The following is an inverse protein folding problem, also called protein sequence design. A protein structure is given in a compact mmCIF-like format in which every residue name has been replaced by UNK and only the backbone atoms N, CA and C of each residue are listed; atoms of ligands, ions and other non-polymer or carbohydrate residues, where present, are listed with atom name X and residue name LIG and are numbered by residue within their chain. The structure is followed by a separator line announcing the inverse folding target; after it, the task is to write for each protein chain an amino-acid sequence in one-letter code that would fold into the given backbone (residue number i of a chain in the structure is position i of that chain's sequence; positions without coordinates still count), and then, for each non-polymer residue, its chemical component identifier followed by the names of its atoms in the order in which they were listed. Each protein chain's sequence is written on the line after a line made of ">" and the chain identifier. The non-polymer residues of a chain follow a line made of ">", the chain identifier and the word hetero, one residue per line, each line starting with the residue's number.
data_IF_065061375439
#
_entry.id   IF_065061375439
#
_cell.length_a   1.000
_cell.length_b   1.000
_cell.length_c   1.000
_cell.angle_alpha   90.00
_cell.angle_beta   90.00
_cell.angle_gamma   90.00
#
_symmetry.space_group_name_H-M   'P 1'
#
loop_
_entity.id
_entity.type
_entity.pdbx_description
1 polymer ?
#
# COMPACT_ATOMS: atom_id res chain seq x y z
N UNK A 1 -5.14 23.60 -37.27
CA UNK A 1 -5.04 24.10 -36.47
C UNK A 1 -4.87 23.03 -35.29
N UNK A 2 -3.61 22.66 -35.06
CA UNK A 2 -3.29 21.76 -33.82
C UNK A 2 -1.78 21.95 -33.03
N UNK A 3 -0.94 22.20 -34.07
CA UNK A 3 0.90 22.39 -33.72
C UNK A 3 0.95 23.71 -32.72
N UNK A 4 -0.10 24.83 -32.57
CA UNK A 4 0.43 25.88 -31.60
C UNK A 4 0.25 25.93 -30.25
N UNK A 5 -0.77 25.28 -29.76
CA UNK A 5 -1.52 25.09 -28.31
C UNK A 5 0.09 24.93 -27.41
N UNK A 6 1.05 23.91 -27.70
CA UNK A 6 2.28 23.18 -27.42
C UNK A 6 3.15 24.17 -27.08
N UNK A 7 3.54 24.58 -27.91
CA UNK A 7 4.61 25.81 -27.72
C UNK A 7 5.10 27.12 -27.04
N UNK A 8 2.85 27.39 -26.61
CA UNK A 8 2.63 28.75 -25.92
C UNK A 8 2.97 28.36 -24.75
N UNK A 9 2.59 27.04 -24.57
CA UNK A 9 2.50 26.71 -22.69
C UNK A 9 4.14 26.34 -22.05
N UNK A 10 5.01 25.99 -23.43
CA UNK A 10 6.39 25.47 -22.59
C UNK A 10 6.67 27.53 -22.46
N UNK A 11 6.77 28.55 -23.18
CA UNK A 11 7.25 29.22 -23.39
C UNK A 11 7.19 30.34 -21.94
N UNK A 12 5.10 29.63 -21.99
CA UNK A 12 5.12 30.90 -21.19
C UNK A 12 5.47 30.27 -19.37
N UNK A 13 5.65 28.99 -19.15
CA UNK A 13 5.93 28.34 -17.39
C UNK A 13 7.76 28.78 -17.78
N UNK A 14 8.48 28.57 -18.52
CA UNK A 14 9.99 29.57 -19.08
C UNK A 14 10.02 31.20 -18.09
N UNK A 15 8.95 31.91 -18.73
CA UNK A 15 9.23 33.23 -17.98
C UNK A 15 8.79 33.45 -16.93
N UNK A 16 7.76 32.73 -16.56
CA UNK A 16 7.18 32.62 -14.98
C UNK A 16 8.51 32.28 -14.11
N UNK A 17 9.37 31.20 -14.39
CA UNK A 17 10.57 30.51 -13.59
C UNK A 17 10.91 31.83 -13.25
N UNK A 18 11.51 33.21 -14.22
CA UNK A 18 12.87 33.78 -14.40
C UNK A 18 12.32 35.45 -13.21
N UNK A 19 10.73 35.12 -13.22
CA UNK A 19 10.11 36.15 -12.26
C UNK A 19 10.57 36.28 -10.53
N UNK A 20 9.98 34.76 -10.74
CA UNK A 20 9.83 34.67 -9.04
C UNK A 20 10.95 33.82 -8.22
N UNK A 21 12.47 34.28 -8.67
CA UNK A 21 13.25 34.11 -8.06
C UNK A 21 13.53 34.88 -7.26
N UNK A 22 12.48 35.84 -6.82
CA UNK A 22 12.87 37.09 -5.85
C UNK A 22 11.56 37.26 -4.84
N UNK A 23 11.29 36.08 -4.64
CA UNK A 23 10.35 35.94 -3.43
C UNK A 23 10.33 34.99 -2.37
N UNK A 24 11.16 35.00 -0.89
CA UNK A 24 11.06 34.72 -0.15
C UNK A 24 10.15 33.33 0.08
N UNK A 25 8.81 33.50 -0.82
CA UNK A 25 7.69 32.50 -0.72
C UNK A 25 7.44 30.98 -1.60
N UNK A 26 8.50 31.75 -2.85
CA UNK A 26 8.58 30.35 -4.17
C UNK A 26 9.59 29.36 -3.03
N UNK A 27 10.65 29.65 -2.45
CA UNK A 27 11.25 28.62 -1.49
C UNK A 27 10.62 27.75 -0.76
N UNK A 28 9.25 28.54 0.07
CA UNK A 28 8.16 27.60 0.83
C UNK A 28 7.75 26.99 0.27
N UNK A 29 7.05 27.06 -1.31
CA UNK A 29 6.54 26.47 -1.44
C UNK A 29 6.89 25.17 -2.50
N UNK A 30 8.31 25.46 -2.80
CA UNK A 30 8.90 24.03 -3.16
C UNK A 30 9.80 23.40 -2.09
N UNK A 31 10.03 23.88 -0.94
CA UNK A 31 10.18 23.15 0.30
C UNK A 31 8.92 21.91 0.48
N UNK A 32 7.78 22.47 0.85
CA UNK A 32 6.82 21.88 0.97
C UNK A 32 6.31 20.78 0.19
N UNK A 33 6.53 21.30 -0.95
CA UNK A 33 6.16 20.13 -2.22
C UNK A 33 7.29 18.78 -2.28
N UNK A 34 8.91 19.45 -2.18
CA UNK A 34 9.87 18.45 -2.05
C UNK A 34 9.36 17.37 -0.63
N UNK A 35 8.98 18.35 0.73
CA UNK A 35 9.17 17.16 1.82
C UNK A 35 7.69 16.51 1.71
N UNK A 36 6.62 16.97 0.69
CA UNK A 36 5.55 16.12 0.34
C UNK A 36 6.11 15.12 -0.62
N UNK A 37 7.19 14.87 -1.57
CA UNK A 37 7.18 14.00 -2.34
C UNK A 37 8.25 13.05 -1.43
N UNK A 38 9.06 13.40 -1.03
CA UNK A 38 9.92 12.65 0.39
C UNK A 38 9.31 12.07 0.93
N UNK A 39 7.83 12.13 1.32
CA UNK A 39 7.09 11.71 2.44
C UNK A 39 6.39 10.28 1.61
N UNK A 40 5.44 10.86 0.15
CA UNK A 40 5.37 9.75 -0.65
C UNK A 40 6.30 8.68 -0.89
N UNK A 41 7.51 9.33 -1.44
CA UNK A 41 8.47 8.46 -1.57
C UNK A 41 8.63 7.23 -0.48
N UNK A 42 9.19 7.94 0.68
CA UNK A 42 9.32 7.25 1.86
C UNK A 42 8.06 5.62 1.87
N UNK A 43 6.93 6.01 1.90
CA UNK A 43 5.20 5.53 2.23
C UNK A 43 5.84 4.37 0.92
N UNK A 44 5.73 4.80 -0.39
CA UNK A 44 6.46 3.45 -1.19
C UNK A 44 7.17 2.78 -1.23
N UNK A 45 8.55 3.21 -0.33
CA UNK A 45 9.25 2.36 -0.11
C UNK A 45 9.25 1.17 0.60
N UNK A 46 8.16 1.54 1.41
CA UNK A 46 7.65 1.10 2.55
C UNK A 46 6.89 -0.46 2.30
N UNK A 47 5.95 0.28 1.43
CA UNK A 47 5.04 -0.66 0.84
C UNK A 47 5.94 -1.62 -0.16
N UNK A 48 6.73 -1.21 -0.92
CA UNK A 48 7.47 -2.15 -1.29
C UNK A 48 8.21 -3.23 -0.82
N UNK A 49 8.99 -3.05 0.30
CA UNK A 49 9.31 -3.65 1.73
C UNK A 49 8.61 -4.82 1.89
N UNK A 50 7.55 -4.25 1.95
CA UNK A 50 6.40 -5.14 2.91
C UNK A 50 5.84 -6.00 1.60
N UNK A 51 5.44 -5.69 0.21
CA UNK A 51 4.80 -6.69 -0.44
C UNK A 51 6.02 -7.84 -0.57
N UNK A 52 7.34 -7.57 -0.92
CA UNK A 52 8.26 -8.32 -0.97
C UNK A 52 9.02 -9.24 0.07
N UNK A 53 8.21 -9.04 1.47
CA UNK A 53 8.20 -9.79 2.42
C UNK A 53 7.24 -10.53 2.24
N UNK A 54 5.95 -10.50 2.24
CA UNK A 54 4.76 -11.00 1.89
C UNK A 54 5.19 -12.07 0.51
N UNK A 55 5.76 -11.80 -0.28
CA UNK A 55 6.37 -12.86 -1.20
C UNK A 55 6.47 -13.67 -1.43
N UNK A 56 7.78 -13.46 -0.22
CA UNK A 56 8.46 -14.21 0.45
C UNK A 56 7.91 -15.31 0.77
N UNK A 57 7.13 -14.91 2.21
CA UNK A 57 6.52 -15.47 3.05
C UNK A 57 5.65 -16.74 2.02
N UNK A 58 4.69 -15.78 0.70
CA UNK A 58 3.85 -16.94 0.03
C UNK A 58 4.67 -18.09 -0.77
N UNK A 59 5.31 -17.28 -1.00
CA UNK A 59 6.19 -18.61 -2.11
C UNK A 59 7.17 -20.20 -0.98
N UNK A 60 7.64 -19.36 0.00
CA UNK A 60 8.31 -20.29 1.08
C UNK A 60 6.70 -21.58 1.69
N UNK A 61 5.50 -20.52 1.32
CA UNK A 61 4.65 -21.72 1.74
C UNK A 61 3.92 -22.59 0.99
N UNK A 62 4.16 -22.38 -0.65
CA UNK A 62 3.42 -22.31 -2.08
C UNK A 62 4.39 -23.86 -2.07
N UNK A 63 5.92 -23.48 -1.44
CA UNK A 63 6.66 -24.16 -2.04
C UNK A 63 6.68 -25.54 -1.06
N UNK A 64 7.00 -25.38 0.44
CA UNK A 64 6.71 -26.46 1.16
C UNK A 64 5.15 -26.99 1.61
N UNK A 65 4.14 -26.73 0.32
CA UNK A 65 2.69 -27.12 0.53
C UNK A 65 1.69 -26.94 2.02
N UNK A 66 2.47 -25.91 2.76
CA UNK A 66 1.78 -25.46 3.88
C UNK A 66 0.75 -24.38 3.92
N UNK A 67 -0.18 -23.81 5.01
CA UNK A 67 -1.00 -22.65 4.79
C UNK A 67 -0.10 -21.05 4.88
N UNK A 68 -0.81 -20.63 4.02
CA UNK A 68 -0.40 -19.43 4.05
C UNK A 68 0.06 -18.87 5.74
N UNK A 69 0.76 -17.95 6.23
CA UNK A 69 0.70 -17.67 7.68
C UNK A 69 1.36 -16.11 7.97
N UNK A 70 0.20 -15.13 8.33
CA UNK A 70 0.60 -14.37 8.78
C UNK A 70 0.54 -14.04 10.50
N UNK A 71 1.96 -13.36 10.87
CA UNK A 71 2.15 -12.82 12.27
C UNK A 71 1.16 -12.25 12.77
N UNK A 72 1.24 -10.89 11.75
CA UNK A 72 0.35 -9.42 11.94
C UNK A 72 -0.95 -9.21 10.90
N UNK A 73 -1.94 -8.81 11.85
CA UNK A 73 -2.82 -7.88 11.37
C UNK A 73 -2.56 -7.86 9.89
N UNK A 74 -1.61 -7.37 9.68
CA UNK A 74 -0.99 -6.68 8.42
C UNK A 74 -0.98 -7.73 7.44
N UNK A 75 -0.09 -8.20 8.14
CA UNK A 75 0.68 -9.90 7.16
C UNK A 75 -0.98 -10.56 6.18
N UNK A 76 -1.66 -10.77 7.31
CA UNK A 76 -3.04 -11.14 6.94
C UNK A 76 -4.07 -10.58 5.58
N UNK A 77 -3.63 -8.89 5.86
CA UNK A 77 -4.39 -8.41 4.71
C UNK A 77 -3.72 -8.24 3.29
N UNK A 78 -2.47 -7.86 3.86
CA UNK A 78 -1.37 -8.02 2.43
C UNK A 78 -1.24 -9.46 1.66
N UNK A 79 -1.47 -10.56 2.09
CA UNK A 79 -1.47 -12.15 1.76
C UNK A 79 -2.46 -11.62 1.18
N UNK A 80 -4.04 -11.51 1.58
CA UNK A 80 -5.19 -11.58 1.61
C UNK A 80 -5.12 -10.86 0.04
N UNK A 81 -5.21 -9.71 -0.12
CA UNK A 81 -5.08 -8.84 -0.96
C UNK A 81 -4.26 -9.15 -2.20
N UNK A 82 -3.11 -9.74 -1.89
CA UNK A 82 -2.31 -10.34 -3.39
C UNK A 82 -2.89 -11.84 -3.60
N UNK A 83 -3.92 -12.66 -2.87
CA UNK A 83 -4.50 -13.93 -3.15
C UNK A 83 -5.78 -13.33 -3.79
N UNK A 84 -5.99 -12.35 -3.74
CA UNK A 84 -7.74 -11.50 -4.45
C UNK A 84 -7.42 -10.92 -5.92
N UNK A 85 -8.63 -11.97 -6.51
CA UNK A 85 -8.40 -12.14 -7.84
C UNK A 85 -9.49 -11.11 -8.47
N UNK A 86 -9.86 -10.12 -9.02
CA UNK A 86 -10.77 -8.98 -9.04
C UNK A 86 -11.46 -7.99 -8.28
N UNK A 87 -12.92 -7.53 -8.62
CA UNK A 87 -12.66 -6.76 -8.21
C UNK A 87 -13.81 -7.27 -6.20
N UNK A 88 -12.99 -7.82 -5.51
CA UNK A 88 -13.29 -8.35 -4.49
C UNK A 88 -13.55 -7.44 -3.15
N UNK A 89 -14.30 -6.90 -2.69
CA UNK A 89 -14.43 -5.85 -1.57
C UNK A 89 -14.15 -6.41 -0.53
N UNK A 90 -14.20 -7.79 -0.13
CA UNK A 90 -14.46 -8.09 1.45
C UNK A 90 -13.80 -9.14 1.48
N UNK A 91 -13.03 -9.50 2.30
CA UNK A 91 -12.35 -11.04 2.72
C UNK A 91 -12.75 -11.60 4.32
N UNK A 92 -12.73 -12.56 4.44
CA UNK A 92 -13.14 -12.96 5.50
C UNK A 92 -12.04 -14.12 6.16
N UNK A 93 -11.19 -13.92 6.68
CA UNK A 93 -10.03 -14.61 7.09
C UNK A 93 -10.52 -15.66 8.08
N UNK A 94 -10.29 -17.25 7.89
CA UNK A 94 -9.66 -17.77 9.47
C UNK A 94 -9.46 -18.65 9.59
N UNK A 95 -8.32 -18.10 10.74
CA UNK A 95 -7.44 -18.86 11.09
C UNK A 95 -7.70 -19.81 11.92
N UNK A 96 -6.48 -21.15 11.03
CA UNK A 96 -6.70 -22.48 11.97
C UNK A 96 -6.35 -22.17 13.45
N UNK A 97 -7.12 -23.27 14.46
CA UNK A 97 -6.97 -23.54 15.71
C UNK A 97 -7.25 -21.93 16.56
N UNK A 98 -7.85 -21.09 15.31
CA UNK A 98 -8.20 -19.94 16.34
C UNK A 98 -9.39 -19.58 17.11
N UNK A 99 -10.25 -20.32 17.22
CA UNK A 99 -11.46 -20.36 17.68
C UNK A 99 -12.48 -19.64 17.58
N UNK A 100 -13.48 -19.05 18.65
CA UNK A 100 -14.15 -18.24 18.31
C UNK A 100 -13.39 -16.47 17.91
N UNK A 101 -12.30 -16.30 18.21
CA UNK A 101 -11.34 -14.77 17.57
C UNK A 101 -10.63 -15.08 16.55
N UNK A 102 -10.72 -16.24 15.93
CA UNK A 102 -9.83 -17.00 14.30
C UNK A 102 -10.25 -15.75 13.43
N UNK A 103 -11.48 -15.13 13.20
CA UNK A 103 -12.35 -14.23 12.22
C UNK A 103 -11.86 -13.48 12.14
N UNK A 104 -10.90 -13.02 10.76
CA UNK A 104 -10.68 -11.69 10.82
C UNK A 104 -11.08 -10.73 9.26
N UNK A 105 -11.87 -9.78 9.49
CA UNK A 105 -12.65 -8.99 8.25
C UNK A 105 -11.47 -7.98 7.68
N UNK A 106 -11.67 -8.47 6.49
CA UNK A 106 -10.81 -7.35 5.92
C UNK A 106 -11.78 -6.52 4.56
N UNK A 107 -11.87 -4.86 4.76
CA UNK A 107 -12.54 -4.52 3.72
C UNK A 107 -10.93 -4.31 2.72
N UNK A 108 -10.99 -4.75 1.27
CA UNK A 108 -9.65 -4.64 0.78
C UNK A 108 -9.96 -2.83 -0.52
N UNK A 109 -11.13 -2.27 -0.63
CA UNK A 109 -11.11 -1.20 -1.16
C UNK A 109 -10.37 -0.15 -0.53
N UNK A 110 -10.06 -0.35 0.61
CA UNK A 110 -9.35 0.54 1.94
C UNK A 110 -7.77 0.04 2.43
N UNK A 111 -6.84 0.81 2.51
CA UNK A 111 -5.79 0.80 3.09
C UNK A 111 -6.47 -0.03 4.54
N UNK A 112 -5.55 -0.74 5.25
CA UNK A 112 -5.33 -1.19 6.68
C UNK A 112 -5.28 -0.02 7.18
N UNK A 113 -5.97 0.16 8.53
CA UNK A 113 -5.32 1.35 9.80
C UNK A 113 -3.88 0.65 10.65
N UNK A 114 -3.45 2.04 10.24
CA UNK A 114 -1.81 2.21 11.28
C UNK A 114 -1.62 1.42 12.25
N UNK A 115 -2.98 1.59 13.14
CA UNK A 115 -3.08 1.11 14.91
C UNK A 115 -3.39 -0.13 14.67
N UNK A 116 -4.06 -0.86 13.26
CA UNK A 116 -4.11 -2.50 13.49
C UNK A 116 -3.17 -3.12 12.77
N UNK A 117 -1.93 -2.58 12.37
CA UNK A 117 -1.30 -3.56 11.68
C UNK A 117 -0.21 -4.24 12.25
N UNK A 118 -0.15 -3.07 13.20
CA UNK A 118 1.55 -3.87 14.74
C UNK A 118 0.69 -5.07 15.34
N UNK A 119 -1.20 -5.51 15.43
CA UNK A 119 -1.80 -6.13 16.07
C UNK A 119 -1.16 -7.50 15.84
N UNK A 120 -1.16 -8.65 16.69
CA UNK A 120 -0.82 -10.00 16.42
C UNK A 120 -1.98 -10.61 16.33
N UNK A 121 -2.08 -11.70 15.53
CA UNK A 121 -3.13 -12.90 14.81
C UNK A 121 -3.07 -13.67 16.31
N UNK A 122 -4.11 -14.25 16.63
CA UNK A 122 -4.63 -15.57 16.91
C UNK A 122 -4.04 -16.62 16.59
N UNK A 123 -3.56 -17.41 17.94
CA UNK A 123 -2.92 -18.91 17.32
C UNK A 123 -1.24 -18.28 16.81
N UNK A 124 -1.29 -19.72 15.92
CA UNK A 124 -0.34 -19.59 15.05
C UNK A 124 -0.43 -18.91 13.88
N UNK A 125 -1.54 -17.96 13.82
CA UNK A 125 -1.59 -17.13 12.43
C UNK A 125 -1.82 -18.00 11.06
N UNK A 126 -1.95 -19.31 10.58
CA UNK A 126 -2.40 -20.26 9.94
C UNK A 126 -3.38 -19.59 9.26
N UNK A 127 -3.70 -19.20 8.12
CA UNK A 127 -4.90 -19.45 7.28
C UNK A 127 -5.76 -20.67 6.86
N UNK A 128 -6.64 -21.17 7.92
CA UNK A 128 -7.20 -22.32 7.77
C UNK A 128 -8.03 -22.15 6.33
N UNK A 129 -8.91 -21.09 6.05
CA UNK A 129 -9.61 -20.86 4.95
C UNK A 129 -10.18 -19.18 4.86
N UNK A 130 -10.39 -18.88 3.53
CA UNK A 130 -10.47 -17.60 2.94
C UNK A 130 -12.13 -17.46 2.33
N UNK A 131 -12.94 -16.43 2.81
CA UNK A 131 -13.91 -16.28 2.28
C UNK A 131 -14.61 -15.31 1.45
N UNK A 132 -14.50 -15.08 0.37
CA UNK A 132 -14.36 -13.87 -0.29
C UNK A 132 -15.76 -13.35 -0.91
N UNK A 133 -16.30 -12.06 -0.52
CA UNK A 133 -17.57 -11.43 -0.75
C UNK A 133 -17.09 -9.92 -1.50
#
# INVERSE_FOLDING_TARGET
>A
MKKNITKVIIASTVIATGLLTHSNDAKAFFSYEWKGLEIAKKLADQAKQEEERIDKLMRESDKNLTPYKGETVNDLYLIVKKLSQGDVKKAVVRIKDGGPNGYYTFDLTRPLEENRKNIKVVADGEIDSITWD
#
